data_IF_980181585853
#
_entry.id   IF_980181585853
#
_cell.length_a   1.000
_cell.length_b   1.000
_cell.length_c   1.000
_cell.angle_alpha   90.00
_cell.angle_beta   90.00
_cell.angle_gamma   90.00
#
_symmetry.space_group_name_H-M   'P 1'
#
loop_
_entity.id
_entity.type
_entity.pdbx_description
1 polymer ?
#
# COMPACT_ATOMS: atom_id res chain seq x y z
N UNK A 1 12.37 11.71 -9.60
CA UNK A 1 13.66 12.76 -9.46
C UNK A 1 14.16 12.03 -8.15
N UNK A 2 15.84 12.02 -7.91
CA UNK A 2 16.48 11.23 -6.75
C UNK A 2 16.68 12.02 -5.65
N UNK A 3 16.14 11.68 -4.63
CA UNK A 3 16.47 11.95 -3.03
C UNK A 3 16.86 10.65 -1.98
N UNK A 4 17.72 11.16 -1.19
CA UNK A 4 18.54 10.43 -0.08
C UNK A 4 17.64 10.74 0.92
N UNK A 5 16.85 9.19 1.61
CA UNK A 5 16.23 8.65 2.69
C UNK A 5 17.65 8.47 3.58
N UNK A 6 17.73 9.18 4.53
CA UNK A 6 18.89 8.94 5.78
C UNK A 6 18.48 8.94 7.49
N UNK A 7 19.00 7.66 7.52
CA UNK A 7 18.09 7.48 9.00
C UNK A 7 19.10 6.45 10.30
N UNK A 8 18.97 7.16 11.16
CA UNK A 8 19.83 6.19 12.24
C UNK A 8 18.99 4.81 13.02
N UNK A 9 19.72 3.70 13.01
CA UNK A 9 19.99 1.84 13.46
C UNK A 9 20.51 2.03 14.31
N UNK A 10 20.04 0.75 15.28
CA UNK A 10 20.96 0.11 16.51
C UNK A 10 21.11 -1.29 15.67
N UNK A 11 22.82 -1.25 15.57
CA UNK A 11 22.63 -2.74 15.26
C UNK A 11 22.56 -4.10 16.08
N UNK A 12 22.43 -5.41 16.22
CA UNK A 12 22.25 -6.43 16.82
C UNK A 12 23.07 -6.72 18.10
N UNK A 13 24.41 -5.68 17.52
CA UNK A 13 25.64 -5.49 18.53
C UNK A 13 25.94 -4.08 19.11
N UNK A 14 24.75 -3.72 19.43
CA UNK A 14 24.51 -2.41 20.26
C UNK A 14 25.32 -1.57 19.26
N UNK A 15 25.73 -0.80 18.23
CA UNK A 15 26.57 0.29 17.73
C UNK A 15 25.41 1.03 17.06
N UNK A 16 25.29 2.14 17.28
CA UNK A 16 24.43 3.08 16.48
C UNK A 16 24.94 3.62 15.21
N UNK A 17 24.55 3.45 13.86
CA UNK A 17 25.28 3.69 12.74
C UNK A 17 24.07 4.60 11.72
N UNK A 18 24.61 5.79 11.24
CA UNK A 18 23.85 6.25 10.16
C UNK A 18 23.55 5.41 8.78
N UNK A 19 22.24 5.22 8.03
CA UNK A 19 22.43 4.47 7.06
C UNK A 19 22.01 5.65 5.78
N UNK A 20 22.39 5.73 5.06
CA UNK A 20 21.92 6.53 3.38
C UNK A 20 21.25 5.78 2.82
N UNK A 21 19.94 5.43 1.69
CA UNK A 21 19.81 5.08 1.16
C UNK A 21 18.59 5.96 0.02
N UNK A 22 19.27 5.77 -1.38
CA UNK A 22 18.20 6.40 -2.48
C UNK A 22 17.25 6.33 -2.29
N UNK A 23 16.14 6.91 -2.63
CA UNK A 23 15.15 7.11 -2.96
C UNK A 23 14.45 7.90 -4.48
N UNK A 24 13.85 7.03 -4.99
CA UNK A 24 13.37 7.18 -6.57
C UNK A 24 11.82 7.81 -6.60
N UNK A 25 11.75 8.94 -6.88
CA UNK A 25 9.94 9.42 -6.95
C UNK A 25 10.01 9.25 -8.68
N UNK A 26 9.11 9.16 -8.68
CA UNK A 26 8.40 8.54 -10.35
C UNK A 26 7.23 8.89 -10.69
N UNK A 27 6.67 9.63 -11.44
CA UNK A 27 6.05 10.39 -12.16
C UNK A 27 4.69 9.52 -12.74
N UNK A 28 5.09 8.33 -12.40
CA UNK A 28 4.25 7.31 -14.00
C UNK A 28 3.42 6.31 -12.85
N UNK A 29 3.50 7.05 -11.59
CA UNK A 29 2.57 5.95 -10.79
C UNK A 29 0.67 6.54 -11.25
N UNK A 30 0.16 5.31 -11.90
CA UNK A 30 -1.17 4.91 -11.91
C UNK A 30 -2.17 5.43 -10.95
N UNK A 31 -3.19 5.80 -10.62
CA UNK A 31 -3.77 5.91 -9.34
C UNK A 31 -4.97 4.47 -9.08
N UNK A 32 -5.22 3.72 -10.01
CA UNK A 32 -5.89 2.51 -10.29
C UNK A 32 -7.35 2.90 -10.17
N UNK A 33 -7.52 3.94 -10.78
CA UNK A 33 -9.35 4.52 -10.90
C UNK A 33 -9.11 4.57 -12.44
N UNK A 34 -10.48 4.01 -13.36
CA UNK A 34 -10.68 3.85 -14.42
C UNK A 34 -11.40 5.13 -15.10
N UNK A 35 -11.93 5.83 -14.17
CA UNK A 35 -12.40 7.52 -14.31
C UNK A 35 -11.59 8.32 -14.79
N UNK A 36 -9.76 8.30 -14.59
CA UNK A 36 -8.90 9.37 -14.25
C UNK A 36 -8.27 9.09 -16.14
N UNK A 37 -8.94 10.22 -16.38
CA UNK A 37 -7.87 10.93 -18.31
C UNK A 37 -6.31 11.20 -18.03
N UNK A 38 -5.47 11.20 -17.15
CA UNK A 38 -4.61 11.32 -17.42
C UNK A 38 -3.59 9.51 -17.01
N UNK A 39 -4.08 8.94 -16.08
CA UNK A 39 -3.01 7.75 -16.29
C UNK A 39 -3.68 6.78 -17.07
N UNK A 40 -2.61 5.43 -17.30
CA UNK A 40 -3.34 4.33 -17.63
C UNK A 40 -4.03 3.79 -17.26
N UNK A 41 -5.04 3.48 -17.63
CA UNK A 41 -6.45 2.80 -17.08
C UNK A 41 -6.31 1.06 -17.70
N UNK A 42 -5.35 0.52 -17.89
CA UNK A 42 -5.40 -0.79 -18.43
C UNK A 42 -5.67 -1.84 -17.38
N UNK A 43 -4.61 -1.30 -16.16
CA UNK A 43 -4.86 -2.45 -14.95
C UNK A 43 -4.93 -1.53 -14.11
N UNK A 44 -6.45 -0.73 -14.11
CA UNK A 44 -7.31 -0.25 -13.03
C UNK A 44 -7.80 -1.40 -12.63
N UNK A 45 -8.01 -1.34 -11.24
CA UNK A 45 -8.95 -2.23 -9.98
C UNK A 45 -9.80 -1.44 -9.70
N UNK A 46 -10.12 -0.65 -9.63
CA UNK A 46 -11.18 0.03 -8.94
C UNK A 46 -12.40 0.26 -10.02
N UNK A 47 -13.58 -0.10 -9.17
CA UNK A 47 -14.57 0.58 -10.23
C UNK A 47 -15.02 1.21 -10.79
N UNK A 48 -15.64 1.57 -12.13
CA UNK A 48 -15.60 2.47 -13.34
C UNK A 48 -16.27 3.42 -12.81
N UNK A 49 -17.14 3.17 -11.65
CA UNK A 49 -17.95 4.73 -10.98
C UNK A 49 -18.50 4.54 -9.18
N UNK A 50 -17.00 4.49 -8.70
CA UNK A 50 -17.35 3.79 -7.69
C UNK A 50 -18.15 4.81 -6.46
N UNK A 51 -19.33 5.03 -5.60
CA UNK A 51 -19.95 5.73 -4.88
C UNK A 51 -19.21 5.85 -3.61
N UNK A 52 -17.64 5.36 -2.99
CA UNK A 52 -16.96 5.81 -1.89
C UNK A 52 -15.75 4.92 -1.94
N UNK A 53 -14.77 5.38 -1.90
CA UNK A 53 -13.38 4.39 -1.86
C UNK A 53 -12.72 4.74 -0.55
N UNK A 54 -12.61 3.44 -0.47
CA UNK A 54 -12.08 3.59 1.18
C UNK A 54 -10.50 3.23 1.28
N UNK A 55 -10.23 4.36 1.87
CA UNK A 55 -8.31 4.06 2.18
C UNK A 55 -8.31 3.90 3.52
N UNK A 56 -7.13 2.62 3.29
CA UNK A 56 -7.33 2.23 4.89
C UNK A 56 -6.01 2.40 6.18
N UNK A 57 -6.31 2.86 7.16
CA UNK A 57 -4.85 2.70 8.10
C UNK A 57 -4.63 1.73 7.94
N UNK A 58 -3.53 1.79 9.45
CA UNK A 58 -2.55 0.56 9.43
C UNK A 58 -2.86 -0.20 10.69
N UNK A 59 -4.38 0.36 11.96
CA UNK A 59 -4.38 0.13 12.72
C UNK A 59 -5.98 -0.85 12.46
N UNK A 60 -6.41 -0.35 11.49
CA UNK A 60 -8.01 -0.76 10.49
C UNK A 60 -7.40 -1.99 10.25
N UNK A 61 -6.43 -2.49 9.48
CA UNK A 61 -6.04 -3.49 8.86
C UNK A 61 -5.41 -4.62 9.74
N UNK A 62 -4.59 -4.35 10.91
CA UNK A 62 -4.51 -4.98 12.03
C UNK A 62 -5.31 -5.60 12.94
N UNK A 63 -6.34 -4.74 12.98
CA UNK A 63 -7.65 -5.03 14.12
C UNK A 63 -8.48 -5.45 13.24
N UNK A 64 -9.12 -5.69 11.80
CA UNK A 64 -10.31 -5.93 11.74
C UNK A 64 -10.13 -6.52 10.14
N UNK A 65 -9.16 -7.11 10.03
CA UNK A 65 -8.48 -8.00 8.95
C UNK A 65 -9.92 -8.63 8.76
N UNK A 66 -10.57 -9.33 9.26
CA UNK A 66 -11.65 -10.06 9.19
C UNK A 66 -12.58 -9.93 8.46
N UNK A 67 -13.11 -8.20 8.59
CA UNK A 67 -14.09 -7.64 8.19
C UNK A 67 -13.69 -7.16 6.69
N UNK A 68 -12.59 -6.67 6.37
CA UNK A 68 -11.81 -6.46 5.22
C UNK A 68 -11.76 -7.87 4.02
N UNK A 69 -11.57 -9.13 4.57
CA UNK A 69 -12.33 -10.59 3.65
C UNK A 69 -13.41 -10.30 3.43
N UNK A 70 -14.28 -9.83 4.28
CA UNK A 70 -15.62 -9.59 3.99
C UNK A 70 -15.83 -9.23 2.38
N UNK A 71 -16.36 -10.26 1.22
CA UNK A 71 -16.81 -10.14 0.11
C UNK A 71 -17.80 -8.67 -0.19
N UNK A 72 -18.71 -8.32 0.58
CA UNK A 72 -19.18 -6.74 0.73
C UNK A 72 -18.50 -5.72 0.25
N UNK A 73 -16.86 -5.83 0.71
CA UNK A 73 -16.10 -4.78 0.66
C UNK A 73 -15.30 -4.53 -0.34
N UNK A 74 -15.46 -3.98 -1.20
CA UNK A 74 -15.12 -3.54 -2.29
C UNK A 74 -14.36 -1.95 -2.83
N UNK A 75 -13.53 -1.97 -3.52
CA UNK A 75 -13.11 0.04 -3.86
C UNK A 75 -12.29 0.44 -2.84
N UNK A 76 -11.51 -0.44 -2.57
CA UNK A 76 -10.53 -0.33 -0.96
C UNK A 76 -8.96 0.10 -1.79
N UNK A 77 -8.40 0.99 -1.62
CA UNK A 77 -6.86 1.44 -1.36
C UNK A 77 -6.37 1.60 -0.67
N UNK A 78 -5.12 0.61 -0.75
CA UNK A 78 -4.18 0.26 -0.15
C UNK A 78 -2.97 1.25 -0.24
N UNK A 79 -2.28 2.14 1.10
CA UNK A 79 -1.27 2.32 0.77
C UNK A 79 -0.19 1.35 1.36
N UNK A 80 1.30 1.61 -0.02
CA UNK A 80 2.33 1.21 0.80
C UNK A 80 3.09 1.32 1.71
N UNK A 81 2.88 2.47 2.28
CA UNK A 81 3.82 2.37 3.71
C UNK A 81 3.02 1.67 4.56
N UNK A 82 1.20 1.74 4.45
CA UNK A 82 0.50 0.97 5.31
C UNK A 82 0.61 -0.64 5.16
N UNK A 83 0.94 -1.44 4.12
CA UNK A 83 1.78 -2.42 4.06
C UNK A 83 2.63 -2.77 4.73
N UNK A 84 3.82 -1.73 4.27
CA UNK A 84 5.26 -2.06 5.25
C UNK A 84 5.10 -1.97 7.08
N UNK A 85 4.35 -0.87 6.99
CA UNK A 85 4.19 -0.82 8.68
C UNK A 85 3.24 -1.99 9.21
N UNK A 86 2.56 -2.71 8.58
CA UNK A 86 1.51 -3.47 8.97
C UNK A 86 2.63 -5.00 9.05
N UNK A 87 3.52 -5.21 7.60
CA UNK A 87 4.20 -6.03 7.70
C UNK A 87 5.48 -6.43 8.94
N UNK A 88 5.98 -4.68 9.57
CA UNK A 88 6.89 -5.29 10.41
C UNK A 88 6.02 -5.15 12.00
N UNK A 89 4.77 -5.09 11.68
CA UNK A 89 4.04 -5.49 13.30
C UNK A 89 3.40 -6.67 13.17
N UNK A 90 2.98 -7.48 11.36
CA UNK A 90 1.80 -8.59 12.05
C UNK A 90 2.10 -9.22 10.86
N UNK A 91 3.36 -10.09 10.98
CA UNK A 91 3.50 -10.69 9.15
C UNK A 91 2.36 -11.80 8.99
N UNK A 92 1.19 -12.42 9.76
CA UNK A 92 0.40 -13.11 9.54
C UNK A 92 -0.74 -12.33 8.80
N UNK A 93 -1.03 -11.02 9.20
CA UNK A 93 -1.99 -9.97 8.74
C UNK A 93 -1.62 -9.56 7.38
N UNK A 94 -0.30 -9.24 7.27
CA UNK A 94 0.15 -9.35 6.14
C UNK A 94 0.20 -9.97 4.78
N UNK A 95 0.31 -10.76 4.97
CA UNK A 95 0.13 -12.30 4.38
C UNK A 95 -1.25 -12.21 3.54
N UNK A 96 -2.40 -11.98 4.89
CA UNK A 96 -3.56 -12.17 4.83
C UNK A 96 -4.11 -11.16 3.72
N UNK A 97 -3.43 -9.95 4.04
CA UNK A 97 -4.10 -8.51 3.55
C UNK A 97 -3.62 -8.83 1.70
N UNK A 98 -2.01 -8.83 1.22
CA UNK A 98 -1.55 -9.45 0.48
C UNK A 98 -2.08 -10.49 -0.43
N UNK A 99 -2.84 -11.90 0.12
CA UNK A 99 -3.39 -12.30 -0.48
C UNK A 99 -4.65 -11.56 -1.22
N UNK A 100 -5.45 -11.20 -0.28
CA UNK A 100 -6.92 -10.20 -0.71
C UNK A 100 -6.44 -9.39 -2.21
N UNK A 101 -5.11 -8.74 -1.92
CA UNK A 101 -4.67 -7.70 -2.76
C UNK A 101 -4.08 -8.45 -3.71
N UNK A 102 -3.77 -9.65 -4.62
CA UNK A 102 -3.76 -10.22 -5.23
C UNK A 102 -4.74 -11.33 -5.92
N UNK A 103 -5.78 -11.32 -4.99
CA UNK A 103 -7.28 -11.59 -6.03
C UNK A 103 -8.03 -10.69 -6.35
N UNK A 104 -8.00 -11.19 -8.09
CA UNK A 104 -8.74 -10.57 -9.15
C UNK A 104 -9.54 -10.16 -9.09
N UNK A 105 -10.25 -10.76 -8.90
CA UNK A 105 -12.16 -10.27 -7.81
C UNK A 105 -12.48 -9.36 -6.85
N UNK A 106 -11.09 -9.29 -5.97
CA UNK A 106 -11.40 -8.13 -5.08
C UNK A 106 -10.78 -6.77 -5.40
N UNK A 107 -11.45 -6.25 -5.54
CA UNK A 107 -11.71 -4.36 -6.30
C UNK A 107 -10.74 -3.61 -4.88
N UNK A 108 -8.83 -4.25 -4.56
CA UNK A 108 -8.43 -3.97 -3.81
C UNK A 108 -7.32 -3.18 -4.62
N UNK A 109 -6.29 -2.23 -4.53
CA UNK A 109 -5.85 -1.32 -5.20
C UNK A 109 -3.97 -0.49 -4.29
N UNK A 110 -3.22 -1.07 -4.63
CA UNK A 110 -2.26 -0.90 -3.72
C UNK A 110 -1.65 0.34 -4.17
N UNK A 111 -1.41 1.42 -3.70
CA UNK A 111 -0.92 2.55 -4.30
C UNK A 111 0.47 2.94 -3.77
N UNK A 112 1.75 2.93 -4.89
CA UNK A 112 2.70 3.68 -4.01
C UNK A 112 3.16 4.71 -3.67
N UNK A 113 2.29 5.13 -2.72
CA UNK A 113 2.53 6.69 -2.11
C UNK A 113 3.98 7.40 -2.09
N UNK A 114 4.88 6.21 -1.10
CA UNK A 114 6.10 6.52 -1.39
C UNK A 114 6.36 6.90 -2.34
N UNK A 115 6.65 6.53 -3.79
CA UNK A 115 7.75 6.49 -4.62
C UNK A 115 6.92 7.78 -5.27
N UNK A 116 5.61 8.34 -5.34
CA UNK A 116 4.72 9.62 -6.43
C UNK A 116 5.45 10.81 -5.84
#
# INVERSE_FOLDING_TARGET
MLHNKSFVKKTKGGKVMKQVREHYLRDDIYCGAPSCTVCDTSNARLSASPSTILVLDTNVVLNQIDLLENPAIDDVVVLSIVLDEVKNKNMSVYNRLRAICNNSMRKFFVFSNEHH
#
